data_IF_309756566749
#
_entry.id   IF_309756566749
#
_cell.length_a   1.000
_cell.length_b   1.000
_cell.length_c   1.000
_cell.angle_alpha   90.00
_cell.angle_beta   90.00
_cell.angle_gamma   90.00
#
_symmetry.space_group_name_H-M   'P 1'
#
loop_
_entity.id
_entity.type
_entity.pdbx_description
1 polymer ?
#
# COMPACT_ATOMS: atom_id res chain seq x y z
N UNK A 1 7.42 -3.90 -16.84
CA UNK A 1 6.13 -3.98 -15.99
C UNK A 1 6.20 -5.53 -15.72
N UNK A 2 6.01 -5.75 -14.17
CA UNK A 2 6.70 -7.28 -13.88
C UNK A 2 5.15 -7.83 -14.19
N UNK A 3 4.72 -8.93 -14.26
CA UNK A 3 3.35 -9.54 -14.41
C UNK A 3 2.87 -10.14 -12.76
N UNK A 4 2.29 -9.44 -12.37
CA UNK A 4 2.31 -9.88 -10.83
C UNK A 4 1.44 -11.17 -10.16
N UNK A 5 0.89 -11.34 -11.70
CA UNK A 5 -0.16 -13.09 -11.61
C UNK A 5 0.48 -13.99 -11.23
N UNK A 6 1.40 -14.41 -11.27
CA UNK A 6 2.89 -15.50 -11.00
C UNK A 6 2.92 -15.66 -9.72
N UNK A 7 2.41 -14.72 -8.37
CA UNK A 7 2.80 -14.26 -7.03
C UNK A 7 1.15 -14.22 -6.54
N UNK A 8 0.27 -13.79 -7.24
CA UNK A 8 -1.06 -14.26 -6.91
C UNK A 8 -1.37 -15.75 -6.91
N UNK A 9 -1.16 -16.75 -8.23
CA UNK A 9 -1.30 -17.76 -8.16
C UNK A 9 -0.56 -18.51 -6.52
N UNK A 10 -1.95 -19.63 -6.51
CA UNK A 10 -1.16 -20.20 -5.31
C UNK A 10 -0.71 -21.76 -6.15
N UNK A 11 0.25 -21.79 -5.79
CA UNK A 11 1.49 -22.86 -6.50
C UNK A 11 1.24 -23.86 -5.52
N UNK A 12 1.11 -23.90 -4.22
CA UNK A 12 1.09 -24.72 -2.88
C UNK A 12 -0.53 -25.60 -2.59
N UNK A 13 -0.89 -25.62 -3.25
CA UNK A 13 -2.28 -26.47 -3.16
C UNK A 13 -2.38 -26.36 -1.37
N UNK A 14 -3.40 -25.83 -0.86
CA UNK A 14 -4.08 -26.19 -0.24
C UNK A 14 -3.47 -26.29 1.49
N UNK A 15 -2.46 -25.98 1.68
CA UNK A 15 -1.82 -26.22 3.25
C UNK A 15 -1.81 -25.11 4.14
N UNK A 16 -1.81 -23.59 3.77
CA UNK A 16 -1.79 -22.63 4.50
C UNK A 16 -3.39 -21.87 4.49
N UNK A 17 -3.60 -21.47 5.80
CA UNK A 17 -4.96 -20.88 5.64
C UNK A 17 -5.14 -19.88 5.31
N UNK A 18 -4.03 -19.16 4.53
CA UNK A 18 -4.21 -17.62 3.97
C UNK A 18 -3.67 -17.98 2.43
N UNK A 19 -4.10 -17.57 1.76
CA UNK A 19 -4.22 -17.61 0.06
C UNK A 19 -3.00 -16.80 -0.19
N UNK A 20 -1.76 -17.04 -0.96
CA UNK A 20 -0.90 -15.96 -1.83
C UNK A 20 -1.47 -14.71 -2.13
N UNK A 21 -2.40 -14.67 -2.57
CA UNK A 21 -3.29 -13.58 -3.17
C UNK A 21 -3.53 -12.52 -2.08
N UNK A 22 -3.99 -12.94 -0.66
CA UNK A 22 -4.46 -11.95 0.11
C UNK A 22 -3.33 -11.12 0.33
N UNK A 23 -1.80 -11.45 0.33
CA UNK A 23 -0.66 -10.72 0.08
C UNK A 23 -0.42 -9.16 -1.09
N UNK A 24 -1.29 -9.75 -2.22
CA UNK A 24 -1.04 -9.09 -3.19
C UNK A 24 -2.24 -8.00 -3.65
N UNK A 25 -2.31 -6.45 -3.19
CA UNK A 25 -3.55 -5.85 -3.54
C UNK A 25 -3.05 -4.87 -4.95
N UNK A 26 -3.44 -4.32 -5.29
CA UNK A 26 -3.57 -3.37 -6.45
C UNK A 26 -1.93 -2.88 -6.97
N UNK A 27 -1.08 -2.29 -6.04
CA UNK A 27 0.32 -2.36 -5.96
C UNK A 27 0.35 -0.87 -6.44
N UNK A 28 -0.60 0.06 -6.33
CA UNK A 28 -0.57 0.95 -7.28
C UNK A 28 -0.47 2.12 -6.44
N UNK A 29 0.53 2.94 -6.45
CA UNK A 29 0.38 5.24 -5.80
C UNK A 29 -0.58 5.12 -5.99
N UNK A 30 -0.94 6.09 -4.81
CA UNK A 30 -1.93 6.94 -5.00
C UNK A 30 -3.68 6.43 -5.07
N UNK A 31 -4.17 4.57 -4.47
CA UNK A 31 -4.93 4.13 -4.21
C UNK A 31 -5.43 4.24 -3.12
N UNK A 32 -4.95 5.27 -1.93
CA UNK A 32 -5.27 5.81 -1.24
C UNK A 32 -6.96 6.60 -1.25
N UNK A 33 -6.51 7.19 -2.28
CA UNK A 33 -7.85 8.45 -2.73
C UNK A 33 -9.29 7.72 -3.26
N UNK A 34 -9.17 6.17 -2.90
CA UNK A 34 -10.30 5.63 -3.28
C UNK A 34 -11.14 5.10 -1.62
N UNK A 35 -10.12 5.81 -0.30
CA UNK A 35 -10.52 5.21 1.12
C UNK A 35 -10.81 6.43 1.56
N UNK A 36 -9.78 7.33 1.66
CA UNK A 36 -9.64 8.58 2.34
C UNK A 36 -10.65 9.62 1.62
N UNK A 37 -11.29 10.58 2.51
CA UNK A 37 -12.31 11.92 2.72
C UNK A 37 -10.35 12.65 2.40
N UNK A 38 -11.02 13.61 1.53
CA UNK A 38 -9.66 14.82 1.50
C UNK A 38 -9.40 15.51 2.71
N UNK A 39 -10.53 15.47 3.95
CA UNK A 39 -9.64 16.16 5.31
C UNK A 39 -8.87 14.89 5.84
N UNK A 40 -9.00 13.58 5.72
CA UNK A 40 -8.49 12.61 6.73
C UNK A 40 -6.69 12.78 5.46
N UNK A 41 -6.81 12.58 4.29
CA UNK A 41 -5.45 12.72 4.09
C UNK A 41 -5.12 14.15 4.18
N UNK A 42 -5.31 15.54 4.38
CA UNK A 42 -4.75 16.53 4.97
C UNK A 42 -4.40 16.29 6.11
N UNK A 43 -5.12 16.10 7.24
CA UNK A 43 -4.50 15.64 8.26
C UNK A 43 -3.34 14.24 8.32
N UNK A 44 -3.57 13.98 7.76
CA UNK A 44 -2.26 12.88 7.64
C UNK A 44 -1.17 13.09 6.97
N UNK A 45 -0.95 14.19 6.53
CA UNK A 45 -0.49 14.90 5.60
C UNK A 45 0.57 16.46 6.47
N UNK A 46 -0.28 16.57 6.99
CA UNK A 46 0.03 17.73 8.48
C UNK A 46 0.89 16.65 9.44
N UNK A 47 0.31 15.54 10.33
CA UNK A 47 0.92 14.77 10.66
C UNK A 47 2.48 14.35 9.84
N UNK A 48 2.40 13.91 9.01
CA UNK A 48 3.80 13.70 7.99
C UNK A 48 5.18 14.87 7.90
N UNK A 49 4.44 15.95 7.81
CA UNK A 49 5.12 16.90 8.00
C UNK A 49 5.62 17.40 9.57
N UNK A 50 4.82 16.97 10.61
CA UNK A 50 5.63 17.86 11.62
C UNK A 50 6.40 16.89 12.31
N UNK A 51 6.03 15.33 11.67
CA UNK A 51 7.40 14.50 12.08
C UNK A 51 8.36 14.11 11.55
N UNK A 52 7.98 14.54 10.14
CA UNK A 52 9.46 14.13 9.24
C UNK A 52 10.16 15.07 8.77
N UNK A 53 9.71 16.71 8.76
CA UNK A 53 10.39 17.58 8.63
C UNK A 53 11.68 17.70 8.30
N UNK A 54 12.14 17.68 9.91
CA UNK A 54 13.74 18.06 10.31
C UNK A 54 14.52 16.90 9.79
N UNK A 55 13.94 15.39 9.52
CA UNK A 55 14.70 14.01 9.43
C UNK A 55 15.35 14.38 8.00
N UNK A 56 15.13 14.88 7.04
CA UNK A 56 15.43 15.31 5.60
C UNK A 56 14.20 14.11 4.75
N UNK A 57 13.78 13.39 5.25
CA UNK A 57 13.19 12.84 4.55
C UNK A 57 11.88 13.42 3.91
N UNK A 58 12.16 13.08 2.51
CA UNK A 58 10.78 13.42 1.89
C UNK A 58 10.45 12.63 0.78
N UNK A 59 8.60 12.52 -0.10
CA UNK A 59 8.25 12.65 -0.62
C UNK A 59 7.78 12.90 -1.92
N UNK A 60 8.33 12.14 -3.50
CA UNK A 60 7.97 12.93 -4.49
C UNK A 60 7.16 12.47 -5.29
#
# INVERSE_FOLDING_TARGET
MSNQDVNKLDKRYQQRPISNSNFFRKGEVEDWVNYLSLQMAEKLDQITEQKLQDTGFNFF
#
